data_IF_283728865632
#
_entry.id   IF_283728865632
#
_cell.length_a   1.000
_cell.length_b   1.000
_cell.length_c   1.000
_cell.angle_alpha   90.00
_cell.angle_beta   90.00
_cell.angle_gamma   90.00
#
_symmetry.space_group_name_H-M   'P 1'
#
loop_
_entity.id
_entity.type
_entity.pdbx_description
1 polymer ?
#
# COMPACT_ATOMS: atom_id res chain seq x y z
N UNK A 1 -5.31 -14.96 11.35
CA UNK A 1 -5.74 -13.79 11.74
C UNK A 1 -4.44 -12.38 12.12
N UNK A 2 -3.93 -13.02 12.79
CA UNK A 2 -2.90 -11.94 13.58
C UNK A 2 -1.70 -11.56 12.31
N UNK A 3 -1.15 -13.56 12.19
CA UNK A 3 0.20 -13.33 11.47
C UNK A 3 -0.10 -12.78 9.57
N UNK A 4 -1.08 -13.30 9.16
CA UNK A 4 -1.71 -12.51 8.12
C UNK A 4 -1.34 -11.07 8.02
N UNK A 5 -2.13 -10.36 9.02
CA UNK A 5 -1.88 -9.09 9.07
C UNK A 5 -0.49 -8.74 9.13
N UNK A 6 0.26 -8.79 10.11
CA UNK A 6 1.78 -8.48 10.06
C UNK A 6 2.80 -8.74 8.82
N UNK A 7 1.89 -10.35 7.88
CA UNK A 7 2.64 -10.33 6.97
C UNK A 7 2.34 -9.41 5.63
N UNK A 8 0.99 -9.04 5.86
CA UNK A 8 0.39 -8.32 4.98
C UNK A 8 1.25 -6.65 5.56
N UNK A 9 1.51 -5.91 6.52
CA UNK A 9 1.67 -4.67 6.90
C UNK A 9 3.03 -4.85 6.20
N UNK A 10 4.10 -5.71 6.85
CA UNK A 10 5.49 -6.00 6.35
C UNK A 10 5.57 -5.88 5.21
N UNK A 11 5.29 -6.35 4.15
CA UNK A 11 5.02 -6.61 2.70
C UNK A 11 4.70 -4.98 2.33
N UNK A 12 3.36 -4.40 2.66
CA UNK A 12 3.60 -2.61 2.34
C UNK A 12 4.74 -2.11 2.45
N UNK A 13 5.31 -2.29 4.07
CA UNK A 13 6.29 -1.55 4.32
C UNK A 13 7.67 -1.44 3.53
N UNK A 14 7.91 -3.10 3.21
CA UNK A 14 8.73 -3.20 2.32
C UNK A 14 8.44 -2.43 0.64
N UNK A 15 7.26 -3.12 0.54
CA UNK A 15 6.88 -2.28 -0.99
C UNK A 15 6.88 -0.75 -1.25
N UNK A 16 6.77 -0.37 -0.27
CA UNK A 16 7.01 1.23 0.05
C UNK A 16 8.60 1.98 -0.15
N UNK A 17 9.30 0.94 0.35
CA UNK A 17 10.97 0.90 0.16
C UNK A 17 11.13 0.85 -1.20
N UNK A 18 10.40 -0.40 -1.63
CA UNK A 18 10.96 -0.87 -3.44
C UNK A 18 11.09 0.19 -4.34
N UNK A 19 11.39 0.40 -5.40
CA UNK A 19 11.63 1.26 -6.36
C UNK A 19 9.96 1.00 -6.80
N UNK A 20 9.65 2.21 -6.88
CA UNK A 20 7.88 1.99 -7.42
C UNK A 20 8.02 3.24 -8.52
N UNK A 21 8.83 4.04 -9.03
CA UNK A 21 8.93 4.46 -10.55
C UNK A 21 10.27 4.77 -10.94
N UNK A 22 10.83 4.82 -12.06
CA UNK A 22 11.98 5.25 -12.20
C UNK A 22 12.01 6.14 -13.57
N UNK A 23 12.59 7.32 -12.81
CA UNK A 23 12.75 8.66 -13.14
C UNK A 23 14.41 8.66 -13.86
N UNK A 24 13.72 9.49 -15.56
CA UNK A 24 15.07 9.34 -15.82
C UNK A 24 16.14 10.42 -15.55
N UNK A 25 17.53 9.54 -15.75
CA UNK A 25 18.92 10.64 -14.94
C UNK A 25 18.92 10.53 -13.73
N UNK A 26 17.85 10.54 -13.32
CA UNK A 26 17.97 10.57 -11.54
C UNK A 26 17.82 9.24 -11.17
N UNK A 27 17.20 8.10 -11.31
CA UNK A 27 17.27 6.99 -11.17
C UNK A 27 16.09 6.38 -10.89
N UNK A 28 16.14 4.86 -9.78
CA UNK A 28 14.88 4.50 -8.84
C UNK A 28 14.06 5.15 -7.98
N UNK A 29 12.97 5.46 -7.73
CA UNK A 29 12.57 6.35 -6.67
C UNK A 29 11.78 5.54 -5.82
N UNK A 30 11.61 5.37 -4.39
CA UNK A 30 10.60 4.77 -3.73
C UNK A 30 9.29 6.02 -3.07
N UNK A 31 8.79 5.41 -2.63
CA UNK A 31 7.49 6.39 -1.94
C UNK A 31 7.98 7.74 -1.37
N UNK A 32 8.81 7.60 -1.03
CA UNK A 32 9.43 8.98 0.01
C UNK A 32 10.12 9.96 -1.37
N UNK A 33 10.68 9.22 -1.87
CA UNK A 33 11.77 10.27 -3.19
C UNK A 33 10.21 10.69 -3.99
N UNK A 34 8.64 10.33 -4.11
CA UNK A 34 7.80 10.54 -4.53
C UNK A 34 7.11 11.89 -3.92
N UNK A 35 6.64 11.72 -3.39
CA UNK A 35 6.12 12.67 -2.37
C UNK A 35 6.16 12.45 -0.89
N UNK A 36 6.99 13.11 -0.07
CA UNK A 36 6.98 12.95 2.07
C UNK A 36 5.93 13.08 2.17
N UNK A 37 4.68 13.33 1.82
CA UNK A 37 3.81 13.78 2.31
C UNK A 37 2.83 12.59 2.55
N UNK A 38 2.55 11.57 1.17
CA UNK A 38 1.94 10.59 1.11
C UNK A 38 2.98 9.41 0.76
N UNK A 39 4.07 9.32 0.93
CA UNK A 39 4.97 8.21 2.07
C UNK A 39 4.81 8.53 3.69
N UNK A 40 4.67 9.37 4.22
CA UNK A 40 4.17 9.72 5.46
C UNK A 40 3.03 9.07 5.73
N UNK A 41 1.67 9.52 4.94
CA UNK A 41 0.10 8.77 5.20
C UNK A 41 0.34 7.66 4.94
N UNK A 42 1.14 6.71 4.25
CA UNK A 42 1.22 5.10 3.37
C UNK A 42 1.85 4.40 4.94
N UNK A 43 2.93 5.61 5.05
CA UNK A 43 3.45 4.70 6.43
C UNK A 43 2.55 4.42 7.84
N UNK A 44 2.01 5.91 7.68
CA UNK A 44 0.85 5.45 9.13
C UNK A 44 -0.15 4.52 8.75
N UNK A 45 -0.78 4.43 7.75
CA UNK A 45 -1.55 3.28 7.47
C UNK A 45 -0.73 2.04 7.82
N UNK A 46 0.62 1.38 7.82
CA UNK A 46 1.40 0.44 7.81
C UNK A 46 0.89 0.50 9.24
N UNK A 47 1.51 1.22 9.93
CA UNK A 47 1.19 1.14 11.29
C UNK A 47 0.00 1.15 11.85
N UNK A 48 -1.14 1.72 11.72
CA UNK A 48 -2.49 1.13 11.97
C UNK A 48 -2.47 0.04 11.62
N UNK A 49 -2.15 -0.73 10.42
CA UNK A 49 -2.38 -2.33 9.98
C UNK A 49 -1.75 -3.17 11.04
N UNK A 50 -0.70 -2.67 11.27
CA UNK A 50 0.47 -3.61 12.09
C UNK A 50 -0.26 -3.31 13.91
N UNK A 51 -0.43 -2.31 13.76
CA UNK A 51 -1.42 -2.19 15.60
C UNK A 51 -2.49 -2.96 15.59
N UNK A 52 -3.41 -3.04 14.24
CA UNK A 52 -4.92 -3.71 14.54
C UNK A 52 -4.31 -4.96 14.24
N UNK A 53 -3.45 -5.63 13.75
CA UNK A 53 -3.03 -7.05 13.50
C UNK A 53 -2.55 -7.33 15.28
N UNK A 54 -1.70 -6.73 15.74
CA UNK A 54 -1.74 -7.07 17.59
C UNK A 54 -2.64 -7.11 18.45
N UNK A 55 -4.00 -6.33 18.27
CA UNK A 55 -5.22 -6.15 18.82
C UNK A 55 -6.08 -7.38 18.06
N UNK A 56 -5.49 -7.85 17.05
CA UNK A 56 -6.46 -9.17 16.71
C UNK A 56 -8.04 -8.19 15.93
N UNK A 57 -7.90 -6.88 15.55
CA UNK A 57 -9.00 -6.20 15.34
C UNK A 57 -9.14 -6.27 13.09
N UNK A 58 -9.92 -7.10 13.16
CA UNK A 58 -10.04 -7.22 11.86
C UNK A 58 -10.80 -6.07 10.50
N UNK A 59 -11.87 -5.32 11.33
CA UNK A 59 -12.05 -4.08 11.03
C UNK A 59 -11.07 -3.07 10.47
N UNK A 60 -9.92 -2.81 11.76
CA UNK A 60 -8.67 -1.75 11.56
C UNK A 60 -7.90 -2.36 10.38
N UNK A 61 -7.52 -3.76 10.18
CA UNK A 61 -6.39 -4.10 9.79
C UNK A 61 -7.27 -4.25 8.44
N UNK A 62 -8.56 -4.50 7.77
CA UNK A 62 -9.31 -4.09 6.59
C UNK A 62 -9.35 -2.79 5.88
N UNK A 63 -9.64 -1.90 7.06
CA UNK A 63 -9.74 -0.62 6.90
C UNK A 63 -8.03 0.07 6.25
N UNK A 64 -7.34 0.00 6.52
CA UNK A 64 -5.88 0.50 6.75
C UNK A 64 -5.64 -0.46 5.25
N UNK A 65 -6.12 -1.58 4.79
CA UNK A 65 -5.54 -2.17 3.33
C UNK A 65 -6.47 -1.35 2.66
N UNK A 66 -7.85 -1.55 2.85
CA UNK A 66 -8.60 -0.62 1.58
C UNK A 66 -7.97 1.08 1.58
N UNK A 67 -7.63 1.80 2.80
CA UNK A 67 -7.19 2.91 2.57
C UNK A 67 -5.55 3.49 1.98
N UNK A 68 -5.09 2.48 2.15
CA UNK A 68 -3.76 2.02 1.38
C UNK A 68 -3.95 1.94 -0.47
N UNK A 69 -4.95 1.15 -0.29
CA UNK A 69 -5.17 1.04 -2.10
C UNK A 69 -5.61 2.41 -2.63
N UNK A 70 -6.28 3.04 -1.87
CA UNK A 70 -7.44 4.82 -2.27
C UNK A 70 -6.14 5.35 -2.47
N UNK A 71 -5.01 5.05 -1.32
CA UNK A 71 -3.95 6.03 -1.18
C UNK A 71 -3.04 5.89 -2.35
N UNK A 72 -2.66 4.99 -2.60
CA UNK A 72 -1.95 4.19 -3.97
C UNK A 72 -2.24 4.95 -4.79
N UNK A 73 -3.57 4.61 -5.15
CA UNK A 73 -4.73 5.61 -6.67
C UNK A 73 -4.33 7.30 -6.86
N UNK A 74 -4.20 7.88 -5.61
CA UNK A 74 -4.02 9.31 -5.60
C UNK A 74 -2.44 9.55 -5.35
N UNK A 75 -1.71 8.48 -5.27
CA UNK A 75 -0.06 8.56 -5.34
C UNK A 75 0.18 8.41 -6.92
N UNK A 76 -0.52 7.26 -7.37
CA UNK A 76 -0.59 7.45 -8.84
C UNK A 76 -0.93 8.77 -10.06
N UNK A 77 -2.24 9.52 -9.09
CA UNK A 77 -2.57 10.15 -10.04
C UNK A 77 -1.81 11.62 -9.42
N UNK A 78 -1.29 11.86 -8.79
CA UNK A 78 0.17 12.72 -8.00
C UNK A 78 1.28 12.67 -9.29
N UNK A 79 1.47 11.71 -9.13
CA UNK A 79 2.73 11.14 -10.28
C UNK A 79 2.05 11.48 -11.44
N UNK A 80 1.26 11.49 -12.07
CA UNK A 80 0.77 11.53 -13.26
C UNK A 80 0.55 13.33 -13.28
N UNK A 81 -0.28 14.22 -12.68
CA UNK A 81 -0.43 15.43 -12.85
C UNK A 81 1.29 16.22 -12.67
N UNK A 82 1.92 15.37 -11.65
CA UNK A 82 3.00 16.26 -11.01
C UNK A 82 3.89 16.40 -12.56
N UNK A 83 4.21 14.83 -13.19
CA UNK A 83 4.88 15.06 -14.34
C UNK A 83 4.31 15.98 -15.91
N UNK A 84 3.28 16.17 -15.75
CA UNK A 84 3.00 16.88 -16.67
C UNK A 84 3.33 18.63 -16.26
N UNK A 85 2.99 19.38 -15.00
CA UNK A 85 3.45 20.32 -14.85
C UNK A 85 4.89 20.50 -14.33
N UNK A 86 5.92 19.69 -14.08
CA UNK A 86 6.79 20.55 -13.93
C UNK A 86 7.74 20.19 -15.48
N UNK A 87 7.24 19.72 -16.00
CA UNK A 87 8.35 20.05 -17.37
C UNK A 87 7.35 20.95 -18.92
N UNK A 88 6.23 21.73 -18.05
CA UNK A 88 5.63 22.73 -18.93
C UNK A 88 6.82 24.18 -19.05
N UNK A 89 7.61 24.43 -18.37
CA UNK A 89 8.48 25.46 -18.03
C UNK A 89 9.58 25.31 -19.28
N UNK A 90 9.87 24.25 -19.82
CA UNK A 90 11.23 24.02 -20.76
C UNK A 90 9.77 24.08 -22.09
N UNK A 91 10.82 25.40 -22.87
CA UNK A 91 10.04 25.66 -24.17
C UNK A 91 10.30 24.11 -25.17
N UNK A 92 10.63 23.38 -25.03
CA UNK A 92 10.77 21.75 -25.64
C UNK A 92 9.64 21.13 -25.48
N UNK A 93 8.92 21.02 -26.33
CA UNK A 93 7.00 20.03 -26.26
C UNK A 93 7.44 18.57 -26.08
N UNK A 94 8.84 18.32 -27.45
CA UNK A 94 9.21 17.33 -27.73
C UNK A 94 10.05 16.66 -26.72
N UNK A 95 10.76 17.20 -25.87
CA UNK A 95 11.96 16.57 -24.92
C UNK A 95 11.20 16.16 -23.46
N UNK A 96 9.77 17.08 -23.42
CA UNK A 96 8.97 16.69 -22.51
C UNK A 96 8.12 15.25 -22.39
N UNK A 97 7.51 15.19 -23.85
CA UNK A 97 6.83 13.77 -24.13
C UNK A 97 8.22 12.83 -24.02
N UNK A 98 9.09 13.26 -24.40
CA UNK A 98 9.96 12.32 -23.96
C UNK A 98 10.39 11.57 -22.75
N UNK A 99 10.65 12.41 -21.76
CA UNK A 99 11.02 12.49 -20.67
C UNK A 99 9.81 11.90 -19.78
N UNK A 100 8.41 12.33 -20.11
CA UNK A 100 7.33 12.06 -19.26
C UNK A 100 7.31 11.01 -19.76
N UNK A 101 7.38 10.38 -20.59
CA UNK A 101 6.80 8.63 -21.33
C UNK A 101 7.76 7.65 -20.89
N UNK A 102 8.86 8.10 -20.56
CA UNK A 102 10.22 7.40 -20.07
C UNK A 102 10.03 7.21 -17.91
N UNK A 103 9.06 7.84 -17.38
CA UNK A 103 9.00 7.28 -16.57
C UNK A 103 8.14 5.74 -16.08
N UNK A 104 8.84 5.06 -16.46
CA UNK A 104 8.77 3.38 -15.97
C UNK A 104 8.24 2.99 -14.67
N UNK A 105 7.41 2.87 -14.14
CA UNK A 105 6.24 1.82 -13.23
C UNK A 105 7.57 0.83 -12.98
N UNK A 106 7.94 0.24 -12.05
CA UNK A 106 8.36 -0.80 -11.42
C UNK A 106 7.94 -1.86 -10.66
N UNK A 107 8.69 -2.90 -10.25
CA UNK A 107 7.71 -4.05 -9.25
C UNK A 107 6.97 -3.31 -7.93
N UNK A 108 7.64 -2.26 -7.32
CA UNK A 108 7.42 -2.31 -5.72
C UNK A 108 5.80 -2.08 -5.29
N UNK A 109 5.06 -1.47 -6.58
CA UNK A 109 3.58 -1.53 -6.48
C UNK A 109 3.08 -2.60 -6.51
N UNK A 110 3.63 -4.01 -6.98
CA UNK A 110 2.95 -5.22 -7.14
C UNK A 110 3.13 -5.76 -5.49
N UNK A 111 3.97 -5.17 -5.13
CA UNK A 111 4.32 -5.49 -3.58
C UNK A 111 3.71 -4.72 -2.82
N UNK A 112 2.81 -3.76 -2.87
CA UNK A 112 2.11 -2.49 -2.05
C UNK A 112 0.80 -3.46 -2.33
N UNK A 113 0.26 -3.63 -3.49
CA UNK A 113 -0.91 -4.81 -3.68
C UNK A 113 -0.92 -5.89 -3.25
N UNK A 114 -0.04 -6.52 -3.20
CA UNK A 114 0.45 -8.09 -2.61
C UNK A 114 -0.06 -7.61 -0.82
N UNK A 115 0.70 -6.67 -0.47
CA UNK A 115 0.37 -6.40 0.90
C UNK A 115 -1.17 -6.28 1.33
N UNK A 116 -0.91 -4.95 0.78
CA UNK A 116 -2.59 -4.99 0.80
C UNK A 116 -4.30 -5.73 0.75
N UNK A 117 -4.09 -6.57 -0.34
CA UNK A 117 -5.09 -8.35 -0.37
C UNK A 117 -4.81 -8.97 0.77
N UNK A 118 -3.84 -9.10 1.25
CA UNK A 118 -3.12 -9.97 2.06
C UNK A 118 -4.43 -9.01 3.50
N UNK A 119 -4.03 -7.92 4.04
CA UNK A 119 -4.93 -7.46 4.43
C UNK A 119 -6.52 -7.03 4.41
N UNK A 120 -6.27 -7.17 3.30
CA UNK A 120 -8.45 -7.46 2.80
C UNK A 120 -8.43 -8.41 3.19
N UNK A 121 -8.26 -9.52 3.06
CA UNK A 121 -8.55 -10.72 3.20
C UNK A 121 -8.47 -11.44 4.50
N UNK A 122 -8.07 -10.86 5.29
CA UNK A 122 -8.04 -11.27 6.91
C UNK A 122 -9.71 -11.32 7.37
N UNK A 123 -10.15 -13.10 7.73
CA UNK A 123 -11.43 -13.09 8.67
C UNK A 123 -11.10 -13.06 9.73
N UNK A 124 -12.16 -12.67 10.11
CA UNK A 124 -12.63 -12.67 11.28
C UNK A 124 -12.48 -13.73 12.24
N UNK A 125 -11.73 -14.29 13.20
CA UNK A 125 -12.61 -15.72 13.67
C UNK A 125 -13.57 -16.05 14.14
N UNK A 126 -14.20 -17.62 13.81
CA UNK A 126 -15.37 -17.60 13.95
C UNK A 126 -15.40 -17.93 15.69
N UNK A 127 -16.28 -17.73 16.41
CA UNK A 127 -16.36 -18.23 17.62
C UNK A 127 -16.57 -19.60 17.87
N UNK A 128 -15.70 -20.65 18.11
CA UNK A 128 -16.25 -22.18 18.72
C UNK A 128 -17.02 -22.25 19.67
N UNK A 129 -18.25 -22.00 19.41
CA UNK A 129 -19.70 -21.93 20.09
C UNK A 129 -19.21 -23.68 20.73
N UNK A 130 -18.44 -23.82 21.44
CA UNK A 130 -18.51 -25.37 22.34
C UNK A 130 -19.90 -25.67 23.11
N UNK A 131 -20.74 -26.74 21.95
CA UNK A 131 -21.98 -27.00 22.42
C UNK A 131 -21.79 -27.64 23.68
N UNK A 132 -21.91 -26.89 24.68
CA UNK A 132 -22.33 -27.84 26.54
C UNK A 132 -23.09 -29.17 25.97
N UNK A 133 -22.90 -30.43 25.73
CA UNK A 133 -23.72 -31.37 25.39
C UNK A 133 -24.23 -31.50 27.03
N UNK A 134 -25.65 -31.45 27.92
CA UNK A 134 -26.01 -31.70 28.66
C UNK A 134 -25.44 -33.20 28.93
N UNK A 135 -24.83 -33.48 29.71
CA UNK A 135 -24.73 -35.01 30.68
C UNK A 135 -25.70 -34.59 31.72
N UNK A 136 -26.78 -35.22 31.18
CA UNK A 136 -27.95 -35.71 31.95
C UNK A 136 -28.87 -36.74 31.30
N UNK A 137 -28.37 -37.71 30.44
CA UNK A 137 -28.81 -38.47 29.65
C UNK A 137 -28.22 -40.10 29.92
N UNK A 138 -28.11 -40.68 31.04
CA UNK A 138 -27.37 -41.74 30.88
C UNK A 138 -28.30 -42.28 32.54
#
# INVERSE_FOLDING_TARGET
MRIQGIIGSLLMAAGGLCPLIRVPIIGNWNYFDIDQRLATAFYCLVTIALVGSLIQRASLIRFAGYAAIVLVGITLAGVYFKSHDYFSFVHFKKLINFAAGMVKYKWGWLVIAAGSLLLITVRKPVPVIIQQVPVNQA
#
